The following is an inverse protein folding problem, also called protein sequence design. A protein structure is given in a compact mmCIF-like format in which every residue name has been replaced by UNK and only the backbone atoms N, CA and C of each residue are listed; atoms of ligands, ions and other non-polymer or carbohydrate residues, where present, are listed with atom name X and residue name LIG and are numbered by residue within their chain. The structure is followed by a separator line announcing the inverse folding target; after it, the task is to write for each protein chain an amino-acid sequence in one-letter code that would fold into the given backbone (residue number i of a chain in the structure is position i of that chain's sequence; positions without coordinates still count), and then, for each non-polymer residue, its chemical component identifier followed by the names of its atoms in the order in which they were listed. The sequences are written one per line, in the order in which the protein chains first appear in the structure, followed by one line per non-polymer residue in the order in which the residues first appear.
data_IF_615766630659
#
_entry.id   IF_615766630659
#
_cell.length_a   1.000
_cell.length_b   1.000
_cell.length_c   1.000
_cell.angle_alpha   90.00
_cell.angle_beta   90.00
_cell.angle_gamma   90.00
#
_symmetry.space_group_name_H-M   'P 1'
#
loop_
_entity.id
_entity.type
_entity.pdbx_description
1 polymer ?
#
# COMPACT_ATOMS: atom_id res chain seq x y z
N UNK A 1 -10.39 -90.74 -14.92
CA UNK A 1 -11.71 -90.13 -14.80
C UNK A 1 -11.76 -88.75 -14.64
N UNK A 2 -12.21 -87.47 -15.62
CA UNK A 2 -13.26 -87.07 -15.11
C UNK A 2 -12.46 -85.73 -13.93
N UNK A 3 -12.94 -84.27 -14.34
CA UNK A 3 -13.39 -82.99 -15.41
C UNK A 3 -12.72 -81.69 -15.29
N UNK A 4 -11.91 -80.87 -16.69
CA UNK A 4 -12.65 -80.30 -17.27
C UNK A 4 -12.59 -78.67 -16.28
N UNK A 5 -11.94 -77.99 -17.40
CA UNK A 5 -11.70 -76.84 -17.08
C UNK A 5 -13.11 -75.53 -16.74
N UNK A 6 -12.48 -74.39 -15.98
CA UNK A 6 -13.55 -73.22 -16.48
C UNK A 6 -12.11 -72.46 -15.98
N UNK A 7 -12.19 -71.38 -17.40
CA UNK A 7 -11.72 -69.91 -17.79
C UNK A 7 -12.35 -69.17 -17.04
N UNK A 8 -11.87 -67.85 -16.32
CA UNK A 8 -12.55 -66.85 -16.26
C UNK A 8 -11.46 -65.36 -16.53
N UNK A 9 -11.29 -65.40 -17.28
CA UNK A 9 -11.54 -64.10 -17.87
C UNK A 9 -11.10 -62.59 -17.26
N UNK A 10 -9.88 -62.35 -17.24
CA UNK A 10 -9.64 -61.06 -17.35
C UNK A 10 -10.63 -59.93 -17.89
N UNK A 11 -11.26 -59.18 -16.29
CA UNK A 11 -12.21 -58.21 -16.76
C UNK A 11 -10.93 -56.46 -16.01
N UNK A 12 -10.53 -56.04 -17.18
CA UNK A 12 -9.57 -54.31 -16.86
C UNK A 12 -11.01 -53.45 -15.92
N UNK A 13 -9.82 -52.54 -15.02
CA UNK A 13 -10.82 -51.66 -14.99
C UNK A 13 -11.05 -50.19 -16.10
N UNK A 14 -12.26 -49.88 -15.59
CA UNK A 14 -12.79 -48.99 -16.80
C UNK A 14 -11.99 -47.80 -16.52
N UNK A 15 -11.37 -47.33 -17.67
CA UNK A 15 -10.78 -46.07 -17.73
C UNK A 15 -11.68 -44.76 -17.69
N UNK A 16 -12.47 -44.13 -16.82
CA UNK A 16 -13.22 -42.94 -17.38
C UNK A 16 -12.54 -41.64 -16.95
N UNK A 17 -11.67 -40.54 -17.95
CA UNK A 17 -11.44 -39.73 -17.63
C UNK A 17 -12.72 -38.88 -17.48
N UNK A 18 -13.02 -38.31 -16.44
CA UNK A 18 -13.89 -36.67 -16.15
C UNK A 18 -13.16 -35.83 -15.91
N UNK A 19 -12.84 -35.23 -16.83
CA UNK A 19 -12.15 -33.83 -16.54
C UNK A 19 -13.44 -32.97 -15.71
N UNK A 20 -13.08 -32.86 -14.66
CA UNK A 20 -13.69 -31.47 -13.95
C UNK A 20 -13.40 -30.45 -14.46
N UNK A 21 -14.24 -29.46 -15.82
CA UNK A 21 -13.98 -28.66 -15.83
C UNK A 21 -15.01 -27.66 -14.76
N UNK A 22 -14.18 -27.32 -13.60
CA UNK A 22 -15.06 -26.26 -12.79
C UNK A 22 -15.28 -24.83 -13.26
N UNK A 23 -15.98 -24.99 -13.48
CA UNK A 23 -17.07 -23.40 -13.80
C UNK A 23 -16.03 -22.66 -12.81
N UNK A 24 -15.87 -21.75 -12.60
CA UNK A 24 -15.12 -20.78 -12.01
C UNK A 24 -16.23 -19.96 -11.32
N UNK A 25 -17.40 -20.05 -10.54
CA UNK A 25 -18.15 -19.33 -9.90
C UNK A 25 -17.17 -18.14 -9.33
N UNK A 26 -17.45 -16.82 -9.69
CA UNK A 26 -16.92 -15.91 -9.59
C UNK A 26 -17.17 -16.46 -8.10
N UNK A 27 -16.18 -15.92 -7.66
CA UNK A 27 -16.05 -15.69 -6.14
C UNK A 27 -16.72 -14.37 -5.78
N UNK A 28 -18.06 -14.05 -4.94
CA UNK A 28 -17.90 -12.68 -4.34
C UNK A 28 -16.53 -12.10 -3.81
N UNK A 29 -16.48 -10.48 -4.21
CA UNK A 29 -15.39 -9.82 -4.05
C UNK A 29 -15.52 -10.07 -2.28
N UNK A 30 -14.45 -10.65 -1.97
CA UNK A 30 -13.93 -10.58 -0.65
C UNK A 30 -13.95 -9.36 0.42
N UNK A 31 -15.17 -9.13 0.82
CA UNK A 31 -15.78 -7.93 1.90
C UNK A 31 -13.80 -8.00 2.66
N UNK A 32 -13.22 -6.89 3.06
CA UNK A 32 -11.67 -6.53 3.95
C UNK A 32 -12.16 -7.48 5.02
N UNK A 33 -11.54 -8.79 5.33
CA UNK A 33 -11.71 -9.42 6.88
C UNK A 33 -10.69 -8.97 8.04
N UNK A 34 -10.66 -7.76 7.60
CA UNK A 34 -9.65 -6.37 8.59
C UNK A 34 -10.48 -5.84 9.02
N UNK A 35 -11.01 -5.95 10.03
CA UNK A 35 -11.84 -5.17 11.08
C UNK A 35 -10.45 -3.68 11.23
N UNK A 36 -11.05 -2.55 9.97
CA UNK A 36 -10.16 -1.65 10.16
C UNK A 36 -9.73 -1.02 11.35
N UNK A 37 -9.50 0.66 11.29
CA UNK A 37 -9.04 1.19 12.86
C UNK A 37 -10.09 1.69 13.12
N UNK A 38 -11.02 2.01 12.25
CA UNK A 38 -12.56 2.80 12.86
C UNK A 38 -13.35 1.12 12.72
N UNK A 39 -13.91 1.06 14.32
CA UNK A 39 -15.36 0.31 14.61
C UNK A 39 -16.71 0.67 13.58
N UNK A 40 -16.82 -0.20 13.16
CA UNK A 40 -18.27 -0.03 11.86
C UNK A 40 -19.65 0.22 12.72
N UNK A 41 -19.32 -0.14 14.33
CA UNK A 41 -20.52 -0.16 15.19
C UNK A 41 -20.31 0.96 16.73
N UNK A 42 -20.44 2.04 17.16
CA UNK A 42 -20.66 2.91 17.90
C UNK A 42 -18.59 3.27 18.17
N UNK A 43 -17.88 4.14 16.60
CA UNK A 43 -16.86 4.04 16.78
C UNK A 43 -16.15 5.66 17.96
N UNK A 44 -15.19 5.19 18.47
CA UNK A 44 -14.53 6.36 19.63
C UNK A 44 -13.93 7.49 18.82
N UNK A 45 -14.25 8.77 19.15
CA UNK A 45 -13.86 9.75 18.82
C UNK A 45 -12.34 9.62 18.23
N UNK A 46 -11.46 9.09 19.30
CA UNK A 46 -10.42 9.16 18.97
C UNK A 46 -10.34 7.82 18.58
N UNK A 47 -9.32 7.47 17.45
CA UNK A 47 -9.03 5.67 17.13
C UNK A 47 -7.25 5.93 17.46
N UNK A 48 -6.61 4.93 17.31
CA UNK A 48 -4.92 4.47 17.40
C UNK A 48 -5.11 3.83 15.92
N UNK A 49 -4.20 4.22 15.46
CA UNK A 49 -3.76 4.01 13.93
C UNK A 49 -2.25 3.85 14.00
N UNK A 50 -1.53 2.81 13.43
CA UNK A 50 -0.32 3.15 12.82
C UNK A 50 0.04 3.23 11.48
N UNK A 51 1.35 4.08 12.21
CA UNK A 51 1.99 5.27 11.07
C UNK A 51 3.24 4.70 10.63
N UNK A 52 3.73 4.91 9.51
CA UNK A 52 5.25 4.60 9.17
C UNK A 52 5.59 5.97 7.82
N UNK A 53 6.34 5.51 7.20
CA UNK A 53 6.92 6.00 6.17
C UNK A 53 7.52 5.33 4.69
N UNK A 54 6.89 5.34 3.86
CA UNK A 54 6.66 4.82 2.48
C UNK A 54 7.18 5.61 1.12
N UNK A 55 7.81 5.34 0.69
CA UNK A 55 8.21 6.02 -0.88
C UNK A 55 8.23 5.25 -2.15
N UNK A 56 7.70 6.09 -2.96
CA UNK A 56 7.55 5.67 -4.38
C UNK A 56 8.47 6.32 -4.92
N UNK A 57 9.55 5.10 -5.83
CA UNK A 57 10.62 5.69 -6.20
C UNK A 57 10.90 4.81 -7.36
N UNK A 58 11.47 5.92 -8.92
CA UNK A 58 11.51 5.00 -10.08
C UNK A 58 10.33 3.92 -10.27
N UNK A 59 9.18 4.24 -10.06
CA UNK A 59 8.00 3.60 -10.34
C UNK A 59 7.91 2.32 -9.82
N UNK A 60 8.39 2.08 -8.55
CA UNK A 60 7.98 1.21 -7.96
C UNK A 60 8.35 2.12 -6.11
N UNK A 61 7.52 1.16 -5.41
CA UNK A 61 7.38 0.89 -3.99
C UNK A 61 8.61 0.47 -3.49
N UNK A 62 9.41 1.59 -2.56
CA UNK A 62 10.65 1.42 -1.91
C UNK A 62 10.48 0.50 -0.65
N UNK A 63 10.95 -0.63 -0.83
CA UNK A 63 10.01 -1.88 0.81
C UNK A 63 11.07 -1.26 2.01
N UNK A 64 12.21 -0.55 1.93
CA UNK A 64 13.09 -0.76 2.88
C UNK A 64 13.69 0.86 3.42
N UNK A 65 12.82 1.87 3.37
CA UNK A 65 13.40 2.94 4.44
C UNK A 65 13.78 3.11 5.71
N UNK A 66 13.14 1.34 6.82
CA UNK A 66 13.36 1.05 7.68
C UNK A 66 12.68 1.86 9.08
N UNK A 67 11.75 2.30 8.46
CA UNK A 67 11.15 3.60 9.43
C UNK A 67 10.31 2.64 10.01
N UNK A 68 10.15 2.55 11.46
CA UNK A 68 9.16 1.44 12.24
C UNK A 68 7.87 2.10 12.14
N UNK A 69 6.94 1.39 12.14
CA UNK A 69 5.66 2.07 12.30
C UNK A 69 5.28 2.25 13.41
N UNK A 70 4.81 3.52 13.87
CA UNK A 70 4.29 4.32 15.45
C UNK A 70 3.14 4.43 15.64
N UNK A 71 2.42 4.02 16.58
CA UNK A 71 0.80 4.52 16.86
C UNK A 71 0.73 5.58 17.03
N UNK A 72 -0.35 5.99 16.32
CA UNK A 72 -0.52 8.08 16.77
C UNK A 72 -2.50 7.75 17.00
N UNK A 73 -2.67 8.87 17.74
CA UNK A 73 -4.08 8.84 17.82
C UNK A 73 -4.72 9.86 17.00
N UNK A 74 -5.75 9.89 16.67
CA UNK A 74 -6.12 10.53 15.32
C UNK A 74 -8.20 10.66 15.53
N UNK A 75 -8.23 12.15 15.62
CA UNK A 75 -9.63 12.36 16.04
C UNK A 75 -10.50 12.06 14.79
N UNK A 76 -11.18 11.15 14.15
CA UNK A 76 -11.37 10.99 12.81
C UNK A 76 -12.80 11.40 12.76
N UNK A 77 -13.37 11.93 14.02
CA UNK A 77 -14.23 12.72 13.61
C UNK A 77 -14.42 14.53 12.85
N UNK A 78 -13.05 14.81 13.22
CA UNK A 78 -12.77 16.17 12.70
C UNK A 78 -12.40 15.93 11.78
N UNK A 79 -12.93 17.12 10.22
CA UNK A 79 -11.90 17.11 8.94
C UNK A 79 -10.68 17.73 8.97
N UNK A 80 -11.07 18.41 10.00
CA UNK A 80 -8.80 19.04 10.22
C UNK A 80 -7.86 17.69 10.34
N UNK A 81 -8.50 16.61 11.06
CA UNK A 81 -7.59 15.62 11.35
C UNK A 81 -6.90 15.05 10.14
N UNK A 82 -7.36 14.99 8.71
CA UNK A 82 -6.37 14.50 7.78
C UNK A 82 -5.22 15.54 7.80
N UNK A 83 -5.66 16.55 7.48
CA UNK A 83 -4.15 17.42 6.82
C UNK A 83 -3.28 17.45 8.68
N UNK A 84 -3.80 17.49 9.57
CA UNK A 84 -3.34 17.67 11.00
C UNK A 84 -2.26 16.16 10.93
N UNK A 85 -2.74 15.05 10.31
CA UNK A 85 -2.19 13.84 10.53
C UNK A 85 -1.12 13.92 9.31
N UNK A 86 -1.01 14.14 8.03
CA UNK A 86 -0.36 14.49 6.76
C UNK A 86 0.82 15.36 7.39
N UNK A 87 0.08 16.64 8.29
CA UNK A 87 1.72 17.87 8.43
C UNK A 87 2.41 16.91 9.63
N UNK A 88 1.45 16.08 10.54
CA UNK A 88 2.20 15.62 11.80
C UNK A 88 3.60 14.40 11.38
N UNK A 89 3.30 13.89 10.45
CA UNK A 89 3.78 12.90 10.04
C UNK A 89 5.12 13.59 9.07
N UNK A 90 4.89 14.66 8.29
CA UNK A 90 6.10 15.27 7.16
C UNK A 90 6.86 15.74 8.49
N UNK A 91 6.27 16.72 9.57
CA UNK A 91 7.09 17.12 10.57
C UNK A 91 8.09 16.34 11.06
N UNK A 92 7.40 14.79 11.83
CA UNK A 92 7.82 14.04 12.51
C UNK A 92 9.03 13.09 11.21
N UNK A 93 8.87 12.71 10.22
CA UNK A 93 9.75 12.56 9.21
C UNK A 93 10.88 13.21 8.71
N UNK A 94 10.61 14.73 8.92
CA UNK A 94 11.76 16.01 8.53
C UNK A 94 13.07 15.38 9.54
N UNK A 95 14.13 15.05 8.52
CA UNK A 95 15.39 15.56 9.06
C UNK A 95 15.78 14.19 9.82
N UNK A 96 14.64 13.28 9.58
CA UNK A 96 14.90 11.99 10.36
C UNK A 96 15.12 10.73 9.20
N UNK A 97 14.33 10.79 8.52
CA UNK A 97 14.45 9.86 7.23
C UNK A 97 14.97 9.80 6.25
N UNK A 98 16.48 8.99 5.78
CA UNK A 98 17.19 9.22 4.80
C UNK A 98 16.67 8.17 3.26
N UNK A 99 16.42 9.01 2.41
CA UNK A 99 15.79 8.83 1.41
C UNK A 99 16.40 8.10 0.81
N UNK A 100 16.67 6.58 0.99
CA UNK A 100 17.64 5.17 0.21
C UNK A 100 17.24 5.68 -1.68
N UNK A 101 17.56 6.44 -1.96
CA UNK A 101 17.57 6.27 -3.25
C UNK A 101 19.28 5.05 -4.00
N UNK A 102 19.15 4.79 -5.36
CA UNK A 102 20.32 4.15 -6.03
C UNK A 102 21.31 4.72 -6.24
N UNK A 103 21.21 6.68 -6.13
CA UNK A 103 22.10 7.43 -6.45
C UNK A 103 23.38 7.30 -4.80
N UNK A 104 24.60 7.00 -5.28
CA UNK A 104 26.02 7.14 -4.77
C UNK A 104 26.18 8.31 -4.00
N UNK A 105 26.59 8.42 -3.10
CA UNK A 105 27.15 9.64 -1.79
C UNK A 105 26.40 10.72 -1.37
N UNK A 106 25.02 10.89 -1.81
CA UNK A 106 24.40 11.93 -1.06
C UNK A 106 23.40 11.18 -0.50
N UNK A 107 23.18 11.54 0.99
CA UNK A 107 22.19 11.03 1.91
C UNK A 107 21.50 12.10 1.86
N UNK A 108 20.62 12.23 1.06
CA UNK A 108 19.21 12.73 0.56
C UNK A 108 18.31 12.54 2.27
N UNK A 109 18.11 13.68 3.11
CA UNK A 109 16.71 13.48 3.83
C UNK A 109 15.66 13.94 3.50
N UNK A 110 14.96 13.35 4.08
CA UNK A 110 13.29 14.04 4.22
C UNK A 110 13.21 15.31 4.40
N UNK A 111 12.97 16.32 3.71
CA UNK A 111 12.80 17.75 4.32
C UNK A 111 11.71 17.99 3.79
N UNK A 112 11.39 19.51 4.27
CA UNK A 112 10.44 20.51 4.04
C UNK A 112 9.93 20.64 2.35
N UNK A 113 10.72 20.84 2.02
CA UNK A 113 10.67 20.53 0.21
C UNK A 113 9.96 19.46 -0.28
N UNK A 114 10.22 18.55 0.36
CA UNK A 114 8.89 17.28 0.17
C UNK A 114 8.13 16.99 0.43
N UNK A 115 7.67 18.11 1.26
CA UNK A 115 5.98 17.82 2.06
C UNK A 115 4.48 18.18 0.72
N UNK A 116 4.62 18.68 -0.12
CA UNK A 116 3.78 19.18 -1.13
C UNK A 116 3.82 17.24 -2.10
N UNK A 117 5.02 16.61 -2.12
CA UNK A 117 4.93 15.51 -2.76
C UNK A 117 4.61 14.42 -1.99
N UNK A 118 3.82 14.50 -0.57
CA UNK A 118 3.47 13.75 0.62
C UNK A 118 2.20 13.52 0.35
N UNK A 119 1.43 12.42 0.00
CA UNK A 119 0.29 11.91 0.96
C UNK A 119 0.25 11.00 1.60
N UNK A 120 -0.99 10.57 2.10
CA UNK A 120 -1.70 9.44 3.40
C UNK A 120 -2.14 8.43 2.67
N UNK A 121 -1.61 7.24 3.35
CA UNK A 121 -2.22 6.00 2.67
C UNK A 121 -0.84 4.95 2.63
N UNK A 122 -1.28 3.73 2.07
CA UNK A 122 -0.64 2.56 2.28
C UNK A 122 -0.15 2.08 0.64
N UNK A 123 0.44 1.29 0.34
CA UNK A 123 1.22 0.07 -0.82
C UNK A 123 -0.04 -0.67 -1.39
N UNK A 124 -0.91 -1.12 -0.09
CA UNK A 124 -1.87 -1.95 -0.41
C UNK A 124 -3.19 -1.61 -0.05
N UNK A 125 -3.94 -0.38 0.40
CA UNK A 125 -4.82 0.20 0.69
C UNK A 125 -5.15 1.17 -0.17
N UNK A 126 -3.75 1.41 -1.10
CA UNK A 126 -4.23 2.81 -1.70
C UNK A 126 -3.83 4.23 -0.96
N UNK A 127 -3.72 5.30 -1.70
CA UNK A 127 -3.32 6.62 -1.56
C UNK A 127 -5.21 7.63 -1.16
N UNK A 128 -4.86 8.29 0.17
CA UNK A 128 -5.84 9.19 0.31
C UNK A 128 -5.77 10.19 0.04
N UNK A 129 -6.63 10.89 -0.85
CA UNK A 129 -6.72 12.46 -1.23
C UNK A 129 -7.23 13.27 -0.74
N UNK A 130 -8.58 12.63 -0.13
CA UNK A 130 -9.61 13.63 0.94
C UNK A 130 -9.99 12.78 1.99
N UNK A 131 -10.91 13.81 3.04
CA UNK A 131 -11.36 13.28 4.20
C UNK A 131 -12.08 11.91 3.92
N UNK A 132 -12.96 11.99 3.05
CA UNK A 132 -13.76 11.23 2.91
C UNK A 132 -13.22 10.27 2.74
N UNK A 133 -12.34 9.67 1.44
CA UNK A 133 -11.27 8.70 1.62
C UNK A 133 -10.70 8.28 3.13
N UNK A 134 -10.00 9.57 3.70
CA UNK A 134 -9.49 8.74 4.89
C UNK A 134 -10.30 8.20 5.40
N UNK A 135 -11.55 8.80 6.19
CA UNK A 135 -12.53 8.12 6.81
C UNK A 135 -12.87 6.64 6.61
N UNK A 136 -13.31 6.45 5.04
CA UNK A 136 -13.47 5.34 4.17
C UNK A 136 -12.19 3.79 4.50
N UNK A 137 -11.33 4.98 4.39
CA UNK A 137 -9.38 4.15 4.49
C UNK A 137 -9.51 3.58 5.80
N UNK A 138 -9.73 4.82 6.69
CA UNK A 138 -9.79 3.91 8.11
C UNK A 138 -10.50 2.67 8.43
N UNK A 139 -11.56 2.80 8.16
CA UNK A 139 -12.82 1.68 7.98
C UNK A 139 -12.07 0.31 7.68
N UNK A 140 -11.18 0.34 6.60
CA UNK A 140 -10.63 -0.92 5.96
C UNK A 140 -9.66 -1.34 6.60
N UNK A 141 -8.79 -0.58 6.73
CA UNK A 141 -7.02 -0.66 7.20
C UNK A 141 -7.06 0.30 8.59
N UNK A 142 -5.68 -0.49 9.68
CA UNK A 142 -5.45 -0.13 10.71
C UNK A 142 -4.41 0.45 10.40
N UNK A 143 -3.46 0.63 9.64
CA UNK A 143 -2.42 1.59 8.87
C UNK A 143 -2.21 2.32 8.01
N UNK A 144 -1.69 3.33 7.84
CA UNK A 144 -1.60 4.68 7.15
C UNK A 144 0.02 5.30 7.49
N UNK A 145 0.55 5.05 6.40
CA UNK A 145 1.63 5.09 6.19
C UNK A 145 1.56 6.67 5.46
N UNK A 146 2.53 7.97 5.94
CA UNK A 146 3.17 8.90 4.35
C UNK A 146 3.84 8.38 3.65
N UNK A 147 2.98 9.03 2.68
CA UNK A 147 3.94 8.46 0.91
C UNK A 147 4.35 9.64 0.31
N UNK A 148 5.72 9.03 0.49
CA UNK A 148 6.74 10.28 -0.02
C UNK A 148 6.31 9.73 -2.02
N UNK A 149 6.25 10.56 -2.90
CA UNK A 149 6.91 10.44 -4.18
C UNK A 149 7.82 11.32 -4.69
N UNK A 150 8.63 10.39 -4.89
CA UNK A 150 10.03 10.76 -5.00
C UNK A 150 10.09 11.26 -6.71
N UNK A 151 9.11 10.17 -7.83
CA UNK A 151 9.03 10.76 -9.16
C UNK A 151 8.59 11.94 -9.53
N UNK A 152 7.50 12.09 -8.96
CA UNK A 152 7.23 13.63 -9.23
C UNK A 152 7.50 14.76 -8.33
N UNK A 153 8.46 14.18 -7.20
CA UNK A 153 9.55 15.82 -6.64
C UNK A 153 10.86 15.70 -7.65
N UNK A 154 11.36 14.96 -8.38
CA UNK A 154 12.02 14.79 -9.62
C UNK A 154 12.13 15.72 -11.03
N UNK A 155 10.85 15.14 -11.16
CA UNK A 155 10.11 15.70 -12.49
C UNK A 155 10.09 17.09 -12.06
N UNK A 156 9.50 18.01 -10.96
CA UNK A 156 9.52 19.10 -10.51
C UNK A 156 10.92 20.06 -10.16
N UNK A 157 11.96 19.33 -9.82
CA UNK A 157 13.14 19.84 -9.35
C UNK A 157 13.98 19.57 -10.76
N UNK A 158 13.75 18.71 -12.04
CA UNK A 158 14.17 18.77 -13.54
C UNK A 158 13.81 20.01 -14.04
N UNK A 159 12.27 20.41 -13.97
CA UNK A 159 11.53 21.07 -15.09
C UNK A 159 12.24 22.81 -14.19
N UNK A 160 12.33 22.93 -13.01
CA UNK A 160 12.74 24.09 -12.45
C UNK A 160 14.35 24.60 -12.86
N UNK A 161 15.37 23.32 -13.01
CA UNK A 161 16.38 23.50 -13.35
C UNK A 161 16.69 23.84 -14.60
N UNK A 162 15.82 23.29 -15.79
CA UNK A 162 15.60 23.74 -17.04
C UNK A 162 15.34 25.19 -17.19
N UNK A 163 14.28 25.91 -16.19
CA UNK A 163 13.45 26.82 -16.30
C UNK A 163 14.68 27.95 -16.07
N UNK A 164 15.21 27.72 -15.36
CA UNK A 164 16.86 28.62 -14.69
C UNK A 164 17.80 28.37 -15.59
N UNK A 165 18.18 27.22 -16.23
CA UNK A 165 19.21 27.40 -16.86
C UNK A 165 18.76 28.24 -18.38
N UNK A 166 17.18 28.25 -18.62
CA UNK A 166 17.49 29.13 -19.60
C UNK A 166 16.96 30.68 -19.30
N UNK A 167 17.48 31.27 -18.39
CA UNK A 167 16.94 32.22 -17.99
C UNK A 167 18.59 33.09 -17.89
N UNK A 168 19.81 32.41 -18.16
CA UNK A 168 21.33 33.25 -18.46
C UNK A 168 21.23 33.82 -19.59
N UNK A 169 21.40 35.40 -19.56
CA UNK A 169 21.64 36.12 -20.13
C UNK A 169 23.08 36.07 -20.42
N UNK A 170 23.53 35.90 -21.81
CA UNK A 170 24.84 35.62 -22.11
C UNK A 170 25.62 37.17 -22.80
#
# INVERSE_FOLDING_TARGET
MARTARMSAIQPYPTQRAARTAARVPKPPKLPTSKGALPLTSPPDKISVQCGFEMWYRSKWTQQQGVLRTNHFVNWADPSSFTSLLTTLCNKFCDLVELKTKITDERAMFAKEHFDFCRLGSWKGGSVEDYDSFVDFLKREKVIDLIYDQDAFEKVSLDEEERLGMCQPG
#
